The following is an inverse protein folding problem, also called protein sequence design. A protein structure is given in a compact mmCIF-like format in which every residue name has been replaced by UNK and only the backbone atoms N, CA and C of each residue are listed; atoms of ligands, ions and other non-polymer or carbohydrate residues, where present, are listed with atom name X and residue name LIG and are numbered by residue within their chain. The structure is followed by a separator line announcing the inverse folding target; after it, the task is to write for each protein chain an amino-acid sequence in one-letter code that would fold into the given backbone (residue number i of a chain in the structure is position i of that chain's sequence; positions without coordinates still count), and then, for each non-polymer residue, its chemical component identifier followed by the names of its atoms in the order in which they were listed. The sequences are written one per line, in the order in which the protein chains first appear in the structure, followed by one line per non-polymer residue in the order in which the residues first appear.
data_IF_915145850076
#
_entry.id   IF_915145850076
#
_cell.length_a   1.000
_cell.length_b   1.000
_cell.length_c   1.000
_cell.angle_alpha   90.00
_cell.angle_beta   90.00
_cell.angle_gamma   90.00
#
_symmetry.space_group_name_H-M   'P 1'
#
loop_
_entity.id
_entity.type
_entity.pdbx_description
1 polymer ?
#
# COMPACT_ATOMS: atom_id res chain seq x y z
N UNK A 1 0.90 12.66 22.89
CA UNK A 1 -0.77 13.06 22.48
C UNK A 1 -0.46 14.51 21.59
N UNK A 2 -1.61 14.29 20.69
CA UNK A 2 -1.37 15.73 19.35
C UNK A 2 -2.68 16.43 19.38
N UNK A 3 -2.73 17.24 18.71
CA UNK A 3 -4.18 17.88 18.19
C UNK A 3 -4.03 17.88 16.33
N UNK A 4 -4.62 17.40 15.79
CA UNK A 4 -4.86 17.17 14.23
C UNK A 4 -5.29 17.57 14.12
N UNK A 5 -5.28 18.58 12.59
CA UNK A 5 -6.76 18.78 11.32
C UNK A 5 -6.51 18.03 10.70
N UNK A 6 -7.89 17.79 9.88
CA UNK A 6 -7.82 16.47 8.41
C UNK A 6 -8.69 18.13 7.37
N UNK A 7 -7.87 17.75 6.24
CA UNK A 7 -8.83 18.69 5.08
C UNK A 7 -8.43 17.73 4.04
N UNK A 8 -9.45 18.04 2.95
CA UNK A 8 -8.90 17.52 1.82
C UNK A 8 -10.18 17.72 1.12
N UNK A 9 -10.55 17.29 -0.64
CA UNK A 9 -11.63 17.07 -1.17
C UNK A 9 -11.91 15.81 -1.68
N UNK A 10 -13.42 15.58 -1.40
CA UNK A 10 -14.28 14.10 -1.92
C UNK A 10 -15.23 14.31 -2.87
N UNK A 11 -15.14 13.90 -3.98
CA UNK A 11 -15.96 13.97 -5.05
C UNK A 11 -16.15 12.45 -5.65
N UNK A 12 -17.38 12.10 -6.57
CA UNK A 12 -17.57 10.52 -6.83
C UNK A 12 -16.93 11.10 -8.41
N UNK A 13 -16.47 9.80 -8.79
CA UNK A 13 -15.87 9.71 -9.84
C UNK A 13 -16.96 9.47 -10.88
N UNK A 14 -17.47 10.24 -11.99
CA UNK A 14 -18.67 10.10 -12.94
C UNK A 14 -17.72 9.26 -14.40
N UNK A 15 -18.14 8.50 -14.42
CA UNK A 15 -17.77 7.48 -15.59
C UNK A 15 -17.40 8.68 -17.13
N UNK A 16 -16.99 8.23 -17.88
CA UNK A 16 -16.74 9.00 -19.28
C UNK A 16 -16.31 8.12 -20.55
N UNK A 17 -16.80 7.91 -21.10
CA UNK A 17 -16.18 7.19 -22.63
C UNK A 17 -17.80 6.47 -23.00
N UNK A 18 -17.38 5.55 -23.54
CA UNK A 18 -17.95 3.60 -23.47
C UNK A 18 -17.78 3.19 -22.19
N UNK A 19 -19.03 3.38 -21.86
CA UNK A 19 -19.45 2.65 -20.21
C UNK A 19 -20.95 1.62 -20.05
N UNK A 20 -21.14 1.02 -19.61
CA UNK A 20 -22.41 -0.32 -19.60
C UNK A 20 -23.53 1.29 -18.82
N UNK A 21 -24.23 1.61 -19.36
CA UNK A 21 -25.27 2.39 -18.65
C UNK A 21 -26.03 1.72 -17.99
N UNK A 22 -26.71 0.46 -18.75
CA UNK A 22 -27.62 -0.89 -17.74
C UNK A 22 -26.98 -0.80 -15.94
N UNK A 23 -25.72 -0.97 -16.41
CA UNK A 23 -24.77 -1.19 -14.85
C UNK A 23 -24.91 0.61 -14.19
N UNK A 24 -24.54 1.12 -14.50
CA UNK A 24 -24.22 2.55 -14.45
C UNK A 24 -26.13 2.72 -14.10
N UNK A 25 -27.17 2.66 -14.58
CA UNK A 25 -28.34 2.86 -13.69
C UNK A 25 -28.49 2.51 -12.47
N UNK A 26 -27.51 1.23 -11.98
CA UNK A 26 -28.01 0.59 -10.38
C UNK A 26 -26.83 1.66 -9.52
N UNK A 27 -26.28 2.85 -10.29
CA UNK A 27 -25.39 3.10 -9.33
C UNK A 27 -25.89 3.90 -8.21
N UNK A 28 -25.26 4.01 -6.96
CA UNK A 28 -26.39 4.70 -5.69
C UNK A 28 -25.75 5.86 -5.32
N UNK A 29 -24.67 6.34 -5.95
CA UNK A 29 -23.78 7.58 -5.31
C UNK A 29 -23.22 6.90 -3.49
N UNK A 30 -22.40 7.88 -2.96
CA UNK A 30 -21.71 7.33 -1.82
C UNK A 30 -22.32 8.22 -0.79
N UNK A 31 -21.94 7.79 0.57
CA UNK A 31 -21.41 8.43 1.74
C UNK A 31 -20.27 7.76 2.53
N UNK A 32 -19.69 9.26 2.40
CA UNK A 32 -18.11 9.12 3.36
C UNK A 32 -18.50 9.66 4.61
N UNK A 33 -17.49 9.43 5.70
CA UNK A 33 -17.17 10.42 6.86
C UNK A 33 -15.81 10.03 7.24
N UNK A 34 -15.40 10.80 7.74
CA UNK A 34 -14.57 11.42 9.13
C UNK A 34 -14.94 11.05 10.17
N UNK A 35 -14.22 9.99 10.87
CA UNK A 35 -14.40 9.31 12.26
C UNK A 35 -13.29 9.03 12.96
N UNK A 36 -13.32 9.41 14.42
CA UNK A 36 -12.77 9.07 15.53
C UNK A 36 -13.23 8.26 16.10
N UNK A 37 -12.86 7.09 16.28
CA UNK A 37 -13.73 5.72 17.24
C UNK A 37 -14.62 5.66 16.45
N UNK A 38 -15.68 5.61 17.17
CA UNK A 38 -16.97 6.38 17.07
C UNK A 38 -17.85 6.91 16.32
N UNK A 39 -17.22 7.97 16.66
CA UNK A 39 -17.82 9.63 16.63
C UNK A 39 -17.54 10.15 14.99
N UNK A 40 -18.40 10.24 14.66
CA UNK A 40 -18.54 11.09 13.49
C UNK A 40 -18.00 12.43 13.04
N UNK A 41 -16.90 13.19 12.80
CA UNK A 41 -16.45 14.38 12.97
C UNK A 41 -16.66 14.84 11.62
N UNK A 42 -17.11 14.59 10.44
CA UNK A 42 -17.64 15.01 9.34
C UNK A 42 -18.46 13.84 8.34
N UNK A 43 -19.12 13.87 8.05
CA UNK A 43 -19.88 12.97 6.52
C UNK A 43 -20.57 14.03 5.46
N UNK A 44 -20.78 13.28 4.37
CA UNK A 44 -21.36 13.83 3.31
C UNK A 44 -22.05 12.64 2.62
N UNK A 45 -23.39 13.17 2.21
CA UNK A 45 -24.26 12.06 0.99
C UNK A 45 -23.88 12.64 -0.12
N UNK A 46 -22.77 11.56 -1.46
CA UNK A 46 -22.99 12.59 -2.73
C UNK A 46 -23.91 11.44 -4.04
N UNK A 47 -24.66 11.83 -4.39
CA UNK A 47 -25.75 11.26 -5.27
C UNK A 47 -25.13 10.82 -6.51
N UNK A 48 -25.58 9.85 -6.94
CA UNK A 48 -24.95 9.50 -8.30
C UNK A 48 -24.95 10.46 -9.25
N UNK A 49 -24.23 10.64 -9.96
CA UNK A 49 -23.61 11.27 -10.87
C UNK A 49 -23.45 12.81 -10.47
N UNK A 50 -23.10 13.53 -8.86
CA UNK A 50 -22.43 14.27 -8.31
C UNK A 50 -21.24 13.98 -8.66
N UNK A 51 -20.46 15.01 -9.75
CA UNK A 51 -19.02 15.30 -9.89
C UNK A 51 -18.57 16.05 -8.70
N UNK A 52 -19.31 17.02 -8.01
CA UNK A 52 -18.85 18.21 -7.11
C UNK A 52 -17.79 17.71 -5.99
N UNK A 53 -16.81 18.75 -6.46
CA UNK A 53 -15.65 18.58 -4.54
C UNK A 53 -16.35 18.87 -3.46
N UNK A 54 -16.50 17.98 -2.95
CA UNK A 54 -17.02 18.79 -1.59
C UNK A 54 -15.31 18.67 -0.59
N UNK A 55 -15.61 19.56 0.19
CA UNK A 55 -14.54 20.11 1.21
C UNK A 55 -14.44 19.06 2.23
N UNK A 56 -14.36 17.73 2.69
CA UNK A 56 -13.95 17.18 3.61
C UNK A 56 -13.09 17.20 4.97
N UNK A 57 -13.47 18.25 6.14
CA UNK A 57 -12.61 18.90 7.17
C UNK A 57 -12.91 18.78 8.25
N UNK A 58 -12.24 18.09 9.27
CA UNK A 58 -12.10 18.05 10.48
C UNK A 58 -10.80 19.13 11.03
N UNK A 59 -11.21 19.78 12.20
CA UNK A 59 -10.23 20.75 12.83
C UNK A 59 -10.05 20.05 14.79
N UNK A 60 -9.09 20.41 15.10
CA UNK A 60 -8.76 20.70 16.63
C UNK A 60 -9.13 19.31 17.37
N UNK A 61 -8.62 18.22 16.28
CA UNK A 61 -9.30 17.13 16.95
C UNK A 61 -8.20 16.17 18.11
N UNK A 62 -8.12 16.34 19.48
CA UNK A 62 -7.57 15.71 20.17
C UNK A 62 -6.98 14.51 20.21
N UNK A 63 -5.82 14.04 19.48
CA UNK A 63 -5.60 12.34 19.10
C UNK A 63 -4.56 11.75 20.53
N UNK A 64 -4.23 10.46 21.12
CA UNK A 64 -3.48 9.63 21.71
C UNK A 64 -2.73 8.60 20.82
N UNK A 65 -1.50 8.02 21.20
CA UNK A 65 -1.39 6.76 20.61
C UNK A 65 -2.41 5.76 20.45
N UNK A 66 -2.30 4.92 19.68
CA UNK A 66 -3.32 3.82 19.75
C UNK A 66 -4.83 4.40 19.33
N UNK A 67 -5.07 5.83 19.35
CA UNK A 67 -5.98 6.41 18.51
C UNK A 67 -6.60 6.18 16.89
N UNK A 68 -7.65 5.87 16.14
CA UNK A 68 -7.84 5.50 14.80
C UNK A 68 -8.59 6.42 13.91
N UNK A 69 -8.23 7.24 13.36
CA UNK A 69 -8.83 7.98 12.38
C UNK A 69 -9.26 7.04 11.18
N UNK A 70 -11.01 7.12 10.90
CA UNK A 70 -11.07 6.09 9.51
C UNK A 70 -11.70 7.39 8.74
N UNK A 71 -11.23 6.51 7.55
CA UNK A 71 -11.92 7.69 6.18
C UNK A 71 -13.01 6.32 6.07
N UNK A 72 -14.05 6.72 6.03
CA UNK A 72 -15.18 5.85 5.66
C UNK A 72 -15.63 6.24 4.13
N UNK A 73 -16.13 4.99 3.05
CA UNK A 73 -16.81 5.14 2.10
C UNK A 73 -17.50 3.98 2.28
N UNK A 74 -19.24 4.16 1.92
CA UNK A 74 -19.90 2.96 1.73
C UNK A 74 -20.70 3.66 0.24
N UNK A 75 -21.00 2.42 -0.42
CA UNK A 75 -21.78 2.63 -1.42
C UNK A 75 -23.64 2.91 -0.70
N UNK A 76 -23.90 3.82 -1.63
CA UNK A 76 -25.14 4.27 -1.03
C UNK A 76 -25.88 4.31 0.59
N UNK A 77 -27.03 4.22 0.78
CA UNK A 77 -27.22 3.91 2.15
C UNK A 77 -28.42 3.10 2.32
N UNK A 78 -28.82 2.10 1.64
CA UNK A 78 -29.63 1.42 1.57
C UNK A 78 -28.83 -0.32 1.43
N UNK A 79 -29.32 -1.13 2.04
CA UNK A 79 -29.52 -2.51 1.80
C UNK A 79 -29.35 -3.45 0.32
N UNK A 80 -29.90 -2.42 -0.64
CA UNK A 80 -29.24 -3.24 -1.97
C UNK A 80 -28.74 -2.71 -2.67
N UNK A 81 -28.19 -1.65 -2.06
CA UNK A 81 -26.69 -0.54 -2.89
C UNK A 81 -25.83 -1.85 -3.10
N UNK A 82 -25.06 -1.55 -4.41
CA UNK A 82 -24.42 -2.76 -5.07
C UNK A 82 -22.68 -2.14 -5.27
N UNK A 83 -22.56 -1.47 -5.14
CA UNK A 83 -21.35 -0.19 -5.59
C UNK A 83 -20.88 -0.12 -6.64
N UNK A 84 -21.76 -0.41 -7.88
CA UNK A 84 -21.74 -0.39 -9.14
C UNK A 84 -21.56 1.84 -9.58
N UNK A 85 -20.15 1.62 -10.17
CA UNK A 85 -20.12 2.84 -10.54
C UNK A 85 -19.44 3.87 -9.12
N UNK A 86 -19.55 3.27 -7.73
CA UNK A 86 -19.56 3.87 -6.71
C UNK A 86 -17.84 4.33 -6.37
N UNK A 87 -17.31 5.00 -7.29
CA UNK A 87 -15.84 5.31 -7.27
C UNK A 87 -15.64 6.42 -6.56
N UNK A 88 -14.69 7.35 -5.86
CA UNK A 88 -14.54 8.37 -5.14
C UNK A 88 -13.04 8.86 -5.16
N UNK A 89 -13.01 10.25 -5.64
CA UNK A 89 -11.92 10.63 -5.75
C UNK A 89 -11.54 11.22 -4.49
N UNK A 90 -10.97 10.99 -3.43
CA UNK A 90 -10.44 11.36 -1.80
C UNK A 90 -8.95 11.27 -1.67
N UNK A 91 -8.58 12.46 -1.27
CA UNK A 91 -6.99 12.41 -0.35
C UNK A 91 -7.13 13.26 0.53
N UNK A 92 -7.46 12.56 1.48
CA UNK A 92 -7.35 13.48 2.81
C UNK A 92 -6.24 13.51 3.33
N UNK A 93 -5.79 14.75 3.85
CA UNK A 93 -4.62 15.34 4.47
C UNK A 93 -4.25 15.47 5.62
N UNK A 94 -3.69 14.86 6.67
CA UNK A 94 -3.97 15.09 8.42
C UNK A 94 -2.64 15.78 8.42
N UNK A 95 -2.77 16.91 9.31
CA UNK A 95 -1.71 17.78 9.71
C UNK A 95 -1.70 17.74 11.52
N UNK A 96 -0.38 17.80 12.20
CA UNK A 96 -0.15 17.71 13.18
C UNK A 96 -0.19 19.47 13.95
N UNK A 97 -0.61 19.89 14.58
CA UNK A 97 0.36 21.14 15.27
C UNK A 97 1.17 20.97 15.60
N UNK A 98 1.91 21.78 15.64
CA UNK A 98 3.23 22.31 15.55
C UNK A 98 4.17 22.62 14.70
N UNK A 99 5.35 22.91 15.35
CA UNK A 99 6.70 23.04 14.53
C UNK A 99 7.13 21.97 13.36
N UNK A 100 6.82 22.11 12.34
CA UNK A 100 6.91 21.36 11.00
C UNK A 100 8.21 21.20 11.07
N UNK A 101 8.79 19.55 10.85
CA UNK A 101 10.31 19.62 10.12
C UNK A 101 10.29 18.38 9.13
N UNK A 102 11.35 19.00 8.29
CA UNK A 102 11.68 18.02 6.73
C UNK A 102 12.47 16.65 7.36
N UNK A 103 11.68 15.28 7.15
CA UNK A 103 12.47 14.60 7.75
C UNK A 103 13.50 13.97 5.87
N UNK A 104 14.39 13.04 6.34
CA UNK A 104 14.78 12.79 5.09
C UNK A 104 14.25 12.07 4.14
N UNK A 105 14.48 12.39 2.64
CA UNK A 105 12.89 11.97 1.23
C UNK A 105 12.22 12.90 1.81
N UNK A 106 11.84 14.02 2.04
CA UNK A 106 11.30 15.44 2.41
C UNK A 106 9.89 15.18 2.60
N UNK A 107 9.68 13.51 3.67
CA UNK A 107 8.66 13.68 4.11
C UNK A 107 8.21 14.61 5.57
N UNK A 108 7.40 15.08 5.97
CA UNK A 108 6.78 16.00 7.30
C UNK A 108 6.25 15.20 8.39
N UNK A 109 6.98 15.96 9.51
CA UNK A 109 6.62 15.33 10.31
C UNK A 109 5.46 15.58 10.97
N UNK A 110 4.97 16.47 10.58
CA UNK A 110 3.60 17.16 11.02
C UNK A 110 2.37 16.69 9.69
N UNK A 111 2.31 16.28 8.59
CA UNK A 111 1.46 16.49 7.55
C UNK A 111 1.76 15.14 7.19
N UNK A 112 0.51 14.35 6.81
CA UNK A 112 0.66 13.07 6.76
C UNK A 112 -0.25 12.83 5.09
N UNK A 113 0.26 12.60 4.00
CA UNK A 113 -0.66 12.28 3.06
C UNK A 113 -1.12 11.13 2.73
N UNK A 114 -2.35 10.04 2.04
CA UNK A 114 -2.35 8.99 1.66
C UNK A 114 -1.67 8.15 1.11
N UNK A 115 -0.94 9.09 -0.16
CA UNK A 115 -0.50 8.60 -1.12
C UNK A 115 1.28 8.17 -0.53
N UNK A 116 1.79 9.20 0.64
CA UNK A 116 3.36 8.37 1.71
C UNK A 116 2.85 7.34 2.10
N UNK A 117 1.57 7.12 3.22
CA UNK A 117 1.00 5.34 3.85
C UNK A 117 0.83 4.51 2.29
N UNK A 118 0.25 4.77 1.31
CA UNK A 118 0.59 3.54 0.36
C UNK A 118 1.49 2.58 0.53
N UNK A 119 0.45 1.13 1.48
CA UNK A 119 1.47 -0.10 0.90
C UNK A 119 1.47 -0.57 -0.11
N UNK A 120 2.12 0.10 -1.18
CA UNK A 120 2.39 -0.56 -2.46
C UNK A 120 2.76 -1.80 -1.99
N UNK A 121 1.85 -3.25 -1.71
CA UNK A 121 2.37 -4.80 -2.18
C UNK A 121 2.92 -4.30 -3.42
N UNK A 122 3.97 -5.12 -4.00
CA UNK A 122 4.18 -5.64 -5.21
C UNK A 122 4.75 -6.79 -5.15
N UNK A 123 3.65 -8.18 -4.24
CA UNK A 123 4.23 -9.52 -4.83
C UNK A 123 4.42 -9.68 -6.30
N UNK A 124 5.83 -10.16 -6.37
CA UNK A 124 6.01 -10.63 -7.81
C UNK A 124 6.59 -12.18 -7.67
N UNK A 125 5.50 -13.15 -7.66
CA UNK A 125 6.02 -14.41 -7.31
C UNK A 125 6.35 -14.92 -8.70
N UNK A 126 7.35 -15.56 -9.28
CA UNK A 126 8.24 -16.23 -10.35
C UNK A 126 8.37 -17.67 -9.99
N UNK A 127 8.39 -18.28 -10.60
CA UNK A 127 8.64 -19.91 -10.66
C UNK A 127 9.70 -19.92 -11.65
N UNK A 128 11.51 -20.83 -10.46
CA UNK A 128 12.22 -21.14 -11.13
C UNK A 128 12.51 -22.66 -11.31
N UNK A 129 13.37 -23.32 -12.44
CA UNK A 129 13.49 -24.68 -12.67
C UNK A 129 14.04 -24.95 -10.83
N UNK A 130 13.76 -25.87 -10.69
CA UNK A 130 14.91 -26.95 -9.42
C UNK A 130 15.99 -26.51 -9.06
N UNK A 131 16.82 -25.94 -8.42
CA UNK A 131 18.40 -25.68 -8.52
C UNK A 131 18.62 -25.39 -7.08
N UNK A 132 19.54 -25.69 -6.63
CA UNK A 132 20.34 -25.53 -5.39
C UNK A 132 21.24 -23.96 -5.05
N UNK A 133 21.20 -23.38 -6.00
CA UNK A 133 21.88 -22.11 -5.92
C UNK A 133 21.06 -21.37 -7.23
N UNK A 134 21.02 -19.71 -6.87
CA UNK A 134 20.57 -19.19 -7.81
C UNK A 134 21.37 -17.61 -7.99
N UNK A 135 21.38 -17.40 -9.26
CA UNK A 135 22.14 -15.77 -9.19
C UNK A 135 21.21 -14.92 -9.59
N UNK A 136 21.28 -13.95 -8.26
CA UNK A 136 20.16 -12.84 -8.50
C UNK A 136 21.34 -11.62 -8.78
N UNK A 137 20.42 -10.90 -10.03
CA UNK A 137 20.90 -9.88 -10.44
C UNK A 137 19.36 -8.54 -11.03
N UNK A 138 19.89 -7.40 -10.83
CA UNK A 138 18.82 -6.91 -10.39
C UNK A 138 19.15 -5.23 -10.61
N UNK A 139 18.94 -4.07 -10.98
CA UNK A 139 19.23 -2.78 -10.74
C UNK A 139 18.18 -2.76 -8.66
N UNK A 140 18.66 -1.81 -7.91
CA UNK A 140 17.87 -1.56 -6.84
C UNK A 140 18.43 0.17 -6.86
N UNK A 141 17.60 1.09 -6.34
CA UNK A 141 17.80 2.63 -6.08
C UNK A 141 16.65 2.03 -5.11
N UNK A 142 17.72 3.58 -3.54
CA UNK A 142 17.13 3.64 -2.50
C UNK A 142 17.93 4.82 -2.39
N UNK A 143 17.01 5.81 -2.19
CA UNK A 143 17.89 7.45 -1.30
C UNK A 143 18.32 7.17 -0.11
N UNK A 144 18.51 8.32 1.24
CA UNK A 144 18.39 8.24 2.20
C UNK A 144 16.87 8.07 2.71
N UNK A 145 16.48 7.71 3.57
CA UNK A 145 14.96 7.05 4.17
C UNK A 145 14.96 7.35 5.32
N UNK A 146 13.51 7.47 5.79
CA UNK A 146 13.66 7.78 6.98
C UNK A 146 13.57 6.31 8.33
N UNK A 147 13.56 5.30 7.50
CA UNK A 147 14.29 4.13 8.18
C UNK A 147 14.78 3.04 7.57
N UNK A 148 14.82 2.18 8.14
CA UNK A 148 15.91 0.89 7.18
C UNK A 148 15.05 -0.03 5.94
N UNK A 149 15.68 -0.13 5.03
CA UNK A 149 14.82 -0.77 3.92
C UNK A 149 15.58 -2.12 3.78
N UNK A 150 14.70 -3.03 4.33
CA UNK A 150 15.30 -4.84 3.97
C UNK A 150 14.72 -4.95 2.66
N UNK A 151 15.56 -5.67 1.86
CA UNK A 151 15.26 -6.53 0.54
C UNK A 151 14.76 -7.91 1.20
N UNK A 152 14.27 -9.19 0.74
CA UNK A 152 14.33 -10.25 0.98
C UNK A 152 13.58 -11.09 -0.11
N UNK A 153 14.37 -12.34 -0.47
CA UNK A 153 13.83 -13.60 -0.75
C UNK A 153 13.25 -14.57 -0.49
N UNK A 154 12.06 -14.83 -0.28
CA UNK A 154 11.37 -15.97 0.50
C UNK A 154 11.13 -17.19 -0.92
N UNK A 155 11.63 -18.09 -0.70
CA UNK A 155 11.03 -19.14 -1.27
C UNK A 155 10.20 -20.67 -1.13
N UNK A 156 9.59 -21.20 -2.28
CA UNK A 156 8.51 -22.11 -1.41
C UNK A 156 8.31 -23.33 -2.57
N UNK A 157 7.92 -24.38 -2.08
CA UNK A 157 6.67 -25.05 -3.11
C UNK A 157 5.71 -24.60 -3.02
N UNK A 158 5.06 -25.66 -3.82
CA UNK A 158 3.44 -25.64 -4.16
C UNK A 158 2.64 -25.62 -2.67
N UNK A 159 2.00 -24.58 -2.39
CA UNK A 159 1.20 -24.45 -0.93
C UNK A 159 -0.02 -25.92 -1.08
N UNK A 160 -0.39 -25.63 -2.16
CA UNK A 160 -1.26 -27.01 -2.49
C UNK A 160 -0.88 -27.82 -3.61
N UNK A 161 -1.59 -29.08 -3.51
CA UNK A 161 -1.05 -30.71 -4.83
C UNK A 161 -1.66 -30.06 -5.79
N UNK A 162 -1.70 -31.03 -6.40
CA UNK A 162 -2.59 -31.19 -7.84
C UNK A 162 -3.54 -31.55 -7.68
N UNK A 163 -4.58 -31.45 -6.46
CA UNK A 163 -5.47 -32.28 -6.34
C UNK A 163 -6.63 -30.84 -5.68
N UNK A 164 -5.65 -29.81 -4.99
CA UNK A 164 -6.27 -28.52 -4.46
C UNK A 164 -5.78 -28.85 -3.03
N UNK A 165 -5.54 -29.59 -2.48
CA UNK A 165 -4.99 -30.13 -0.89
C UNK A 165 -4.12 -29.42 -0.50
N UNK A 166 -4.35 -29.18 0.59
CA UNK A 166 -2.65 -28.63 1.50
C UNK A 166 -1.43 -29.92 1.34
N UNK A 167 -0.60 -29.17 0.70
CA UNK A 167 0.53 -29.95 0.31
C UNK A 167 0.99 -30.14 1.74
N UNK A 168 1.28 -32.01 2.29
CA UNK A 168 1.87 -31.69 3.50
C UNK A 168 3.50 -31.93 3.53
N UNK A 169 4.01 -31.52 2.26
CA UNK A 169 5.53 -31.57 2.29
C UNK A 169 5.98 -29.78 2.16
N UNK A 170 4.85 -29.01 1.95
CA UNK A 170 5.45 -27.46 1.81
C UNK A 170 6.46 -27.31 2.84
N UNK A 171 7.12 -26.01 2.09
CA UNK A 171 8.52 -25.43 2.39
C UNK A 171 7.89 -24.26 2.39
N UNK A 172 8.50 -23.27 3.21
CA UNK A 172 9.31 -21.48 3.04
C UNK A 172 10.10 -21.39 3.66
N UNK A 173 11.24 -21.01 2.81
CA UNK A 173 12.72 -20.02 3.66
C UNK A 173 12.86 -19.21 2.94
N UNK A 174 13.64 -18.11 3.61
CA UNK A 174 14.41 -17.11 3.64
C UNK A 174 15.44 -17.47 3.35
N UNK A 175 15.73 -16.87 1.74
CA UNK A 175 17.09 -17.34 0.63
C UNK A 175 17.98 -16.21 0.90
N UNK A 176 17.37 -15.15 0.88
CA UNK A 176 18.31 -14.15 0.74
C UNK A 176 17.60 -12.80 1.14
N UNK A 177 18.31 -12.04 1.98
CA UNK A 177 18.02 -10.91 2.94
C UNK A 177 19.32 -9.66 2.90
N UNK A 178 19.01 -8.52 2.58
CA UNK A 178 19.98 -7.87 2.68
C UNK A 178 19.03 -6.28 3.40
N UNK A 179 19.68 -6.05 4.15
CA UNK A 179 19.31 -4.42 5.20
C UNK A 179 20.18 -3.29 4.70
N UNK A 180 19.71 -2.40 4.33
CA UNK A 180 20.12 -0.58 4.00
C UNK A 180 19.64 0.21 4.94
N UNK A 181 20.99 0.57 5.73
CA UNK A 181 20.83 1.92 6.56
C UNK A 181 19.96 2.83 6.25
N UNK A 182 19.04 3.29 7.28
CA UNK A 182 18.21 4.46 6.42
C UNK A 182 19.29 5.67 5.91
N UNK A 183 20.18 5.87 6.34
CA UNK A 183 21.14 7.02 5.77
C UNK A 183 22.18 6.19 4.71
N UNK A 184 21.90 5.21 4.17
CA UNK A 184 23.04 4.28 3.14
C UNK A 184 21.80 4.81 2.40
N UNK A 185 22.19 5.76 1.24
CA UNK A 185 21.68 5.99 -0.07
C UNK A 185 22.73 4.65 -1.01
N UNK A 186 21.76 3.97 -2.21
CA UNK A 186 22.38 2.60 -2.72
C UNK A 186 21.60 3.07 -4.62
N UNK A 187 22.53 3.14 -5.12
CA UNK A 187 21.79 3.40 -7.16
C UNK A 187 22.69 2.03 -7.62
N UNK A 188 22.66 1.11 -7.27
CA UNK A 188 23.39 0.31 -8.65
C UNK A 188 23.00 -1.05 -8.62
N UNK A 189 22.99 -2.07 -9.15
CA UNK A 189 23.31 -3.12 -9.58
C UNK A 189 23.64 -4.40 -7.90
N UNK A 190 22.48 -4.87 -7.89
CA UNK A 190 22.95 -6.29 -6.70
C UNK A 190 23.19 -7.60 -7.63
N UNK A 191 23.73 -7.90 -7.59
CA UNK A 191 24.84 -9.21 -8.22
C UNK A 191 25.44 -9.99 -6.81
N UNK A 192 23.85 -11.48 -6.90
CA UNK A 192 25.24 -12.47 -5.83
C UNK A 192 24.65 -13.58 -6.20
N UNK A 193 25.15 -15.09 -5.98
CA UNK A 193 24.91 -16.05 -6.05
C UNK A 193 24.43 -16.20 -4.77
N UNK A 194 22.74 -17.18 -4.29
CA UNK A 194 21.96 -16.81 -3.28
C UNK A 194 21.92 -18.38 -3.17
N UNK A 195 22.04 -19.26 -1.79
CA UNK A 195 21.40 -20.76 -1.81
C UNK A 195 19.96 -21.03 -2.03
N UNK A 196 19.70 -21.86 -2.43
CA UNK A 196 18.80 -22.48 -2.43
C UNK A 196 18.47 -24.01 -2.18
N UNK A 197 18.94 -24.73 -1.03
CA UNK A 197 19.25 -25.82 -0.46
C UNK A 197 18.10 -26.62 -0.91
N UNK A 198 16.54 -26.58 -0.70
CA UNK A 198 15.53 -26.95 -0.72
C UNK A 198 15.20 -27.38 -2.39
N UNK A 199 15.71 -26.72 -3.66
CA UNK A 199 15.39 -26.57 -4.59
C UNK A 199 14.14 -26.23 -4.85
N UNK A 200 13.75 -24.73 -4.26
CA UNK A 200 11.99 -24.66 -4.12
C UNK A 200 12.02 -23.07 -5.38
N UNK A 201 10.84 -23.85 -6.11
CA UNK A 201 10.81 -23.55 -7.45
C UNK A 201 10.09 -21.89 -7.21
N UNK A 202 8.78 -21.52 -6.22
CA UNK A 202 8.10 -20.14 -6.09
C UNK A 202 9.05 -19.38 -5.51
N UNK A 203 9.19 -18.14 -6.22
CA UNK A 203 10.03 -17.07 -5.37
C UNK A 203 9.11 -15.74 -5.17
N UNK A 204 9.08 -15.24 -3.95
CA UNK A 204 8.71 -14.21 -3.42
C UNK A 204 9.61 -13.36 -3.26
N UNK A 205 9.67 -11.98 -3.89
CA UNK A 205 10.30 -10.92 -3.83
C UNK A 205 9.74 -9.77 -3.10
N UNK A 206 10.13 -9.33 -1.90
CA UNK A 206 9.41 -8.46 -0.62
C UNK A 206 10.98 -7.15 -0.43
N UNK A 207 10.01 -6.61 -0.89
CA UNK A 207 11.00 -4.97 -0.26
C UNK A 207 9.97 -4.73 1.43
N UNK A 208 10.72 -3.79 2.08
CA UNK A 208 10.07 -4.03 3.79
C UNK A 208 11.02 -3.27 4.56
N UNK A 209 10.28 -2.48 5.77
CA UNK A 209 10.42 -1.43 6.35
C UNK A 209 9.95 -1.33 7.65
N UNK A 210 10.31 -1.18 8.69
CA UNK A 210 9.57 -1.66 10.29
C UNK A 210 8.37 -0.10 10.48
N UNK A 211 8.93 1.10 9.55
CA UNK A 211 7.99 2.33 9.85
C UNK A 211 8.28 2.45 7.84
N UNK A 212 7.10 3.71 7.34
CA UNK A 212 6.48 4.27 6.63
C UNK A 212 7.57 4.78 5.71
N UNK A 213 8.59 4.62 4.79
CA UNK A 213 9.09 5.25 4.15
C UNK A 213 8.47 5.72 2.40
N UNK A 214 9.57 6.77 2.28
CA UNK A 214 8.55 6.95 0.73
C UNK A 214 9.13 6.48 -0.44
N UNK A 215 7.75 4.89 -0.52
CA UNK A 215 8.18 3.89 -1.22
C UNK A 215 7.68 4.31 -2.88
N UNK A 216 7.91 5.42 -3.66
CA UNK A 216 7.82 5.91 -4.57
C UNK A 216 9.24 6.05 -5.27
N UNK A 217 10.06 6.32 -3.89
CA UNK A 217 11.66 6.60 -4.69
C UNK A 217 12.30 5.09 -4.38
N UNK A 218 11.44 3.93 -4.08
CA UNK A 218 12.49 3.15 -3.57
C UNK A 218 12.29 2.03 -5.18
N UNK A 219 13.07 1.36 -5.55
CA UNK A 219 12.88 0.68 -7.33
C UNK A 219 13.43 -0.48 -7.25
N UNK A 220 13.14 -1.71 -7.25
CA UNK A 220 14.32 -2.78 -7.25
C UNK A 220 13.27 -3.35 -8.66
N UNK A 221 14.26 -4.05 -9.85
CA UNK A 221 14.27 -4.70 -10.77
C UNK A 221 14.71 -5.91 -10.52
N UNK A 222 14.50 -6.94 -9.66
CA UNK A 222 15.40 -8.23 -9.92
C UNK A 222 15.16 -9.22 -10.75
N UNK A 223 16.37 -9.77 -11.20
CA UNK A 223 16.31 -10.97 -12.00
C UNK A 223 16.71 -12.30 -11.68
N UNK A 224 16.72 -13.59 -11.79
CA UNK A 224 16.95 -14.83 -10.90
C UNK A 224 17.00 -15.43 -12.27
N UNK A 225 18.54 -16.30 -12.05
CA UNK A 225 18.92 -17.34 -13.42
C UNK A 225 19.16 -18.55 -12.52
N UNK A 226 18.80 -19.62 -12.99
CA UNK A 226 19.28 -20.94 -12.28
C UNK A 226 20.41 -21.29 -12.68
N UNK A 227 21.66 -21.77 -11.80
CA UNK A 227 22.97 -22.32 -12.24
C UNK A 227 23.00 -23.62 -12.89
#
# INVERSE_FOLDING_TARGET
DGIISISGTVSLITPTGEYDTDEYAHADGVRVAIQKGRTELWNKKITKGDATAYNATAQNITVKKGDRIYFRVQSGTEETSNGAFDNVKWAPVITYTGAAETLPGGLSTTVYQPQEGAVYDANTLTNVAESTSLNLSGKFTKPVTTDDVTLRIVASNELKDSLGNNNPNYKKREIYTRTLAWNEAFDGEIKQTIPNPDGLTNLNFEISSSSNVDWSKIKWTPQIETI
#
